data_IF_881517425421
#
_entry.id   IF_881517425421
#
_cell.length_a   1.000
_cell.length_b   1.000
_cell.length_c   1.000
_cell.angle_alpha   90.00
_cell.angle_beta   90.00
_cell.angle_gamma   90.00
#
_symmetry.space_group_name_H-M   'P 1'
#
loop_
_entity.id
_entity.type
_entity.pdbx_description
1 polymer ?
#
# COMPACT_ATOMS: atom_id res chain seq x y z
N UNK A 1 1.68 3.92 -5.55
CA UNK A 1 3.31 4.23 -4.92
C UNK A 1 4.24 4.12 -5.84
N UNK A 2 5.08 5.42 -5.92
CA UNK A 2 5.75 5.27 -6.93
C UNK A 2 7.44 6.19 -6.91
N UNK A 3 7.29 6.39 -5.29
CA UNK A 3 8.31 7.49 -4.54
C UNK A 3 9.51 6.84 -3.84
N UNK A 4 9.50 7.21 -2.35
CA UNK A 4 10.21 6.87 -1.52
C UNK A 4 9.28 5.26 -1.15
N UNK A 5 10.70 4.62 0.00
CA UNK A 5 9.40 3.41 0.80
C UNK A 5 8.44 3.87 1.81
N UNK A 6 7.76 3.48 2.44
CA UNK A 6 6.32 3.59 3.46
C UNK A 6 6.27 4.79 3.54
N UNK A 7 5.56 5.04 2.23
CA UNK A 7 4.80 6.66 2.00
C UNK A 7 3.06 6.18 2.40
N UNK A 8 2.66 4.72 2.41
CA UNK A 8 1.45 4.79 2.84
C UNK A 8 1.64 3.70 4.17
N UNK A 9 0.97 4.54 5.59
CA UNK A 9 0.97 3.96 7.09
C UNK A 9 -0.22 3.57 7.02
N UNK A 10 -0.19 3.21 9.14
CA UNK A 10 -1.67 3.60 9.68
C UNK A 10 -2.17 4.70 9.57
N UNK A 11 -1.56 6.22 9.84
CA UNK A 11 -1.82 7.62 9.86
C UNK A 11 -2.64 7.42 8.82
N UNK A 12 -2.06 7.16 7.30
CA UNK A 12 -3.06 7.72 6.48
C UNK A 12 -3.46 6.29 4.93
N UNK A 13 -3.50 5.69 5.73
CA UNK A 13 -4.36 4.24 4.87
C UNK A 13 -5.68 4.09 4.68
N UNK A 14 -6.23 5.03 6.08
CA UNK A 14 -8.00 5.18 6.13
C UNK A 14 -9.05 6.20 5.39
N UNK A 15 -7.62 7.34 5.25
CA UNK A 15 -7.69 8.44 3.91
C UNK A 15 -7.74 7.61 2.22
N UNK A 16 -7.38 6.77 2.16
CA UNK A 16 -7.04 6.34 0.94
C UNK A 16 -8.45 5.83 0.27
N UNK A 17 -8.83 6.16 -0.89
CA UNK A 17 -10.18 6.33 -1.23
C UNK A 17 -10.12 5.21 -2.64
N UNK A 18 -8.98 5.09 -3.20
CA UNK A 18 -8.53 4.06 -4.55
C UNK A 18 -9.12 2.87 -4.47
N UNK A 19 -9.42 2.28 -5.14
CA UNK A 19 -10.29 0.64 -5.06
C UNK A 19 -8.75 -0.17 -5.40
N UNK A 20 -7.93 0.36 -6.21
CA UNK A 20 -6.71 -0.23 -6.96
C UNK A 20 -5.47 1.09 -6.46
N UNK A 21 -4.48 0.14 -6.17
CA UNK A 21 -3.62 0.46 -5.94
C UNK A 21 -2.39 -0.13 -6.49
N UNK A 22 -1.75 0.57 -7.38
CA UNK A 22 0.09 -0.01 -8.11
C UNK A 22 1.42 0.05 -6.99
N UNK A 23 2.13 -0.84 -6.75
CA UNK A 23 3.17 -0.62 -6.36
C UNK A 23 4.29 -0.13 -7.38
N UNK A 24 5.03 0.94 -7.63
CA UNK A 24 6.18 0.47 -8.43
C UNK A 24 7.25 1.05 -7.65
N UNK A 25 7.41 1.13 -6.16
CA UNK A 25 8.10 1.51 -5.56
C UNK A 25 8.58 -0.15 -4.61
N UNK A 26 9.83 0.20 -3.67
CA UNK A 26 10.01 -1.45 -2.79
C UNK A 26 9.27 -0.68 -1.74
N UNK A 27 8.65 -1.84 -1.54
CA UNK A 27 8.01 -1.14 0.46
C UNK A 27 7.44 -0.14 0.55
N UNK A 28 6.18 0.28 -0.01
CA UNK A 28 6.25 1.97 -0.54
C UNK A 28 4.45 1.73 1.16
N UNK A 29 4.52 0.63 0.90
CA UNK A 29 2.89 0.45 2.33
C UNK A 29 3.56 -0.54 3.23
N UNK A 30 3.11 -0.05 4.23
CA UNK A 30 3.76 -0.58 5.65
C UNK A 30 2.89 -2.03 5.58
N UNK A 31 3.45 -2.99 6.76
CA UNK A 31 2.02 -4.24 6.69
C UNK A 31 1.30 -3.95 7.35
N UNK A 32 1.02 -2.71 8.32
CA UNK A 32 0.03 -2.61 9.16
C UNK A 32 -1.06 -1.72 8.23
N UNK A 33 -0.45 -1.23 7.04
CA UNK A 33 -1.38 -0.30 5.96
C UNK A 33 -1.90 -1.15 5.04
N UNK A 34 -1.01 -2.43 4.97
CA UNK A 34 -1.53 -2.86 3.76
C UNK A 34 -3.02 -3.75 4.40
N UNK A 35 -3.11 -4.63 6.21
CA UNK A 35 -4.39 -4.75 6.55
C UNK A 35 -5.36 -3.98 6.37
N UNK A 36 -5.13 -2.56 6.90
CA UNK A 36 -5.85 -1.51 6.55
C UNK A 36 -6.78 -1.55 5.13
N UNK A 37 -5.76 -1.59 4.22
CA UNK A 37 -6.38 -1.32 2.87
C UNK A 37 -7.08 -2.27 2.05
N UNK A 38 -6.43 -3.79 2.56
CA UNK A 38 -7.32 -5.18 2.81
C UNK A 38 -8.81 -5.28 2.71
N UNK A 39 -9.34 -4.75 4.22
CA UNK A 39 -10.23 -4.67 4.72
C UNK A 39 -11.22 -3.60 4.17
N UNK A 40 -10.33 -2.40 4.03
CA UNK A 40 -11.00 -1.68 3.06
C UNK A 40 -11.57 -2.01 1.86
N UNK A 41 -11.33 -3.14 1.37
CA UNK A 41 -11.91 -3.71 0.37
C UNK A 41 -10.49 -2.71 -1.38
N UNK A 42 -9.51 -2.73 -0.98
CA UNK A 42 -8.53 -1.60 -1.48
C UNK A 42 -8.05 -3.22 -2.24
N UNK A 43 -7.87 -3.27 -3.73
CA UNK A 43 -6.80 -4.20 -4.64
C UNK A 43 -5.28 -3.37 -4.59
N UNK A 44 -4.22 -4.36 -3.38
CA UNK A 44 -3.40 -3.83 -3.58
C UNK A 44 -2.44 -4.50 -4.68
N UNK A 45 -1.36 -4.35 -5.40
CA UNK A 45 -1.10 -4.98 -6.36
C UNK A 45 0.46 -4.82 -6.30
N UNK A 46 1.10 -5.54 -5.81
CA UNK A 46 2.43 -5.41 -5.34
C UNK A 46 3.63 -5.42 -6.59
N UNK A 47 4.57 -4.60 -6.21
CA UNK A 47 5.66 -4.18 -7.44
C UNK A 47 6.52 -5.78 -7.26
N UNK A 48 7.37 -5.49 -8.64
CA UNK A 48 8.30 -6.75 -8.71
C UNK A 48 8.82 -6.66 -7.10
N UNK A 49 9.64 -6.37 -6.59
CA UNK A 49 10.20 -6.29 -5.24
C UNK A 49 9.79 -6.40 -4.42
N UNK A 50 8.85 -6.80 -3.97
CA UNK A 50 8.04 -7.12 -2.36
C UNK A 50 8.31 -8.66 -2.01
N UNK A 51 9.31 -9.00 -1.09
CA UNK A 51 9.30 -10.56 -0.50
C UNK A 51 7.85 -10.47 -0.08
N UNK A 52 6.87 -11.24 -0.06
CA UNK A 52 5.68 -11.77 0.83
C UNK A 52 5.79 -12.37 1.75
#
# INVERSE_FOLDING_TARGET
PAASEQQITVDNAHRIKARIIAEGANGPTTPEADQILMNNNVLVIPGILKPR
#
